data_IF_790027972533
#
_entry.id   IF_790027972533
#
_cell.length_a   1.000
_cell.length_b   1.000
_cell.length_c   1.000
_cell.angle_alpha   90.00
_cell.angle_beta   90.00
_cell.angle_gamma   90.00
#
_symmetry.space_group_name_H-M   'P 1'
#
loop_
_entity.id
_entity.type
_entity.pdbx_description
1 polymer ?
#
# COMPACT_ATOMS: atom_id res chain seq x y z
N UNK A 1 -2.39 35.73 34.60
CA UNK A 1 -1.28 36.63 34.59
C UNK A 1 -0.46 35.17 35.32
N UNK A 2 1.11 35.67 34.44
CA UNK A 2 1.68 34.65 35.07
C UNK A 2 2.15 34.38 36.38
N UNK A 3 2.44 33.02 37.10
CA UNK A 3 4.25 33.13 37.43
C UNK A 3 4.14 31.36 37.76
N UNK A 4 6.05 31.51 37.68
CA UNK A 4 6.37 30.61 37.40
C UNK A 4 7.42 29.94 38.90
N UNK A 5 7.50 28.63 39.24
CA UNK A 5 8.09 28.17 40.24
C UNK A 5 8.80 27.21 39.65
N UNK A 6 10.58 26.84 40.00
CA UNK A 6 11.57 25.89 39.62
C UNK A 6 11.67 25.18 41.27
N UNK A 7 11.74 24.17 40.99
CA UNK A 7 12.73 23.28 41.77
C UNK A 7 13.55 22.16 41.18
N UNK A 8 14.90 22.69 41.28
CA UNK A 8 15.64 21.59 40.78
C UNK A 8 16.68 20.58 42.25
N UNK A 9 16.70 19.14 41.85
CA UNK A 9 16.93 18.18 42.51
C UNK A 9 18.00 17.15 42.41
N UNK A 10 18.98 17.16 42.75
CA UNK A 10 20.61 16.44 42.11
C UNK A 10 20.26 14.75 42.76
N UNK A 11 20.42 14.20 42.23
CA UNK A 11 20.71 12.61 43.00
C UNK A 11 22.14 11.94 41.82
N UNK A 12 23.02 11.63 42.57
CA UNK A 12 24.79 11.11 41.71
C UNK A 12 24.50 9.59 41.58
N UNK A 13 25.02 9.10 40.78
CA UNK A 13 25.01 7.30 39.97
C UNK A 13 25.29 6.43 41.08
N UNK A 14 25.32 5.20 41.12
CA UNK A 14 25.82 3.59 41.25
C UNK A 14 27.26 3.33 40.63
N UNK A 15 27.70 2.77 41.89
CA UNK A 15 29.17 1.98 41.45
C UNK A 15 29.04 0.58 40.86
N UNK A 16 30.29 -0.17 40.37
CA UNK A 16 30.56 -1.40 40.00
C UNK A 16 30.76 -2.40 40.93
N UNK A 17 30.37 -3.50 41.54
CA UNK A 17 30.87 -4.12 42.24
C UNK A 17 30.60 -6.05 41.88
N UNK A 18 32.02 -6.52 41.34
CA UNK A 18 32.60 -7.80 41.36
C UNK A 18 31.56 -8.96 41.66
N UNK A 19 31.46 -10.29 41.20
CA UNK A 19 31.19 -12.01 41.49
C UNK A 19 32.01 -12.23 42.76
N UNK A 20 31.37 -14.05 43.16
CA UNK A 20 31.43 -14.97 42.75
C UNK A 20 30.83 -15.99 42.70
N UNK A 21 30.96 -17.15 41.58
CA UNK A 21 31.14 -18.64 42.08
C UNK A 21 29.73 -19.74 42.93
N UNK A 22 29.48 -21.25 41.95
CA UNK A 22 29.24 -21.75 42.46
C UNK A 22 28.19 -22.21 43.58
N UNK A 23 27.08 -23.22 43.46
CA UNK A 23 26.82 -24.53 43.63
C UNK A 23 25.56 -25.23 43.21
N UNK A 24 25.46 -26.48 42.81
CA UNK A 24 24.76 -27.59 42.78
C UNK A 24 24.36 -27.82 43.93
N UNK A 25 23.07 -28.40 44.24
CA UNK A 25 22.04 -29.30 44.79
C UNK A 25 20.67 -30.09 43.81
N UNK A 26 21.13 -31.08 43.82
CA UNK A 26 19.87 -32.40 43.53
C UNK A 26 19.06 -32.66 44.47
N UNK A 27 17.74 -32.37 44.25
CA UNK A 27 16.88 -33.50 45.07
C UNK A 27 15.43 -32.70 44.21
N UNK A 28 14.44 -33.97 44.16
CA UNK A 28 13.37 -33.42 43.75
C UNK A 28 12.03 -33.21 44.21
N UNK A 29 11.12 -32.46 44.05
CA UNK A 29 9.78 -32.97 43.70
C UNK A 29 8.88 -32.47 43.04
N UNK A 30 8.18 -33.28 42.08
CA UNK A 30 6.98 -33.09 41.61
C UNK A 30 6.29 -32.21 41.93
N UNK A 31 5.78 -31.34 41.04
CA UNK A 31 4.65 -30.47 40.61
C UNK A 31 4.12 -30.31 39.14
N UNK A 32 3.27 -30.70 38.79
CA UNK A 32 2.37 -31.17 37.52
C UNK A 32 1.80 -29.13 37.26
N UNK A 33 2.29 -28.42 36.12
CA UNK A 33 1.89 -27.76 35.59
C UNK A 33 0.91 -28.19 34.48
N UNK A 34 0.14 -27.59 34.79
CA UNK A 34 -0.75 -27.50 32.90
C UNK A 34 -0.12 -27.02 31.54
N UNK A 35 0.23 -27.66 30.55
CA UNK A 35 0.78 -27.21 29.50
C UNK A 35 -0.04 -25.72 29.09
N UNK A 36 0.37 -24.77 29.51
CA UNK A 36 0.28 -23.66 28.62
C UNK A 36 0.11 -23.79 27.15
N UNK A 37 -0.81 -23.89 26.59
CA UNK A 37 -1.54 -23.35 25.31
C UNK A 37 -0.36 -21.97 24.65
N UNK A 38 0.45 -22.49 23.62
CA UNK A 38 0.72 -21.05 22.93
C UNK A 38 -0.09 -21.00 21.86
N UNK A 39 -1.11 -19.66 22.01
CA UNK A 39 -2.04 -19.46 21.14
C UNK A 39 -1.22 -19.35 20.01
N UNK A 40 -1.65 -19.83 18.79
CA UNK A 40 -0.90 -19.14 17.26
C UNK A 40 -1.46 -17.82 17.41
N UNK A 41 -0.08 -16.77 17.81
CA UNK A 41 -0.23 -15.19 17.37
C UNK A 41 -1.09 -15.33 16.12
N UNK A 42 -1.93 -14.99 15.21
CA UNK A 42 -2.54 -14.32 14.16
C UNK A 42 -1.51 -13.56 13.52
N UNK A 43 -0.57 -13.44 12.74
CA UNK A 43 -0.06 -12.80 12.23
C UNK A 43 -1.14 -11.76 11.14
N UNK A 44 -1.74 -10.26 11.21
CA UNK A 44 -2.78 -10.34 10.49
C UNK A 44 -2.13 -10.13 9.02
N UNK A 45 -2.35 -11.11 7.78
CA UNK A 45 -2.94 -11.10 6.74
C UNK A 45 -2.47 -9.95 6.15
N UNK A 46 -1.23 -9.58 5.61
CA UNK A 46 -0.39 -8.72 4.86
C UNK A 46 -0.68 -8.57 3.09
N UNK A 47 -1.07 -9.68 3.40
CA UNK A 47 -2.13 -9.36 1.64
C UNK A 47 -3.17 -8.91 1.47
N UNK A 48 -4.04 -7.91 2.60
CA UNK A 48 -4.64 -7.39 1.75
C UNK A 48 -4.34 -5.39 1.86
N UNK A 49 -3.30 -5.31 2.12
CA UNK A 49 -2.35 -4.06 2.36
C UNK A 49 -2.49 -2.98 1.26
N UNK A 50 -1.92 -3.99 0.11
CA UNK A 50 -1.50 -3.61 -0.97
C UNK A 50 -2.95 -2.53 -1.74
N UNK A 51 -3.97 -3.72 -1.45
CA UNK A 51 -5.11 -3.51 -2.08
C UNK A 51 -5.59 -1.84 -1.25
N UNK A 52 -5.48 -1.47 -0.10
CA UNK A 52 -5.69 -0.38 0.77
C UNK A 52 -5.11 1.11 0.35
N UNK A 53 -3.91 0.79 -0.34
CA UNK A 53 -3.14 1.98 -0.16
C UNK A 53 -3.69 3.19 -1.49
N UNK A 54 -4.08 2.77 -2.69
CA UNK A 54 -4.71 3.56 -3.81
C UNK A 54 -5.98 3.65 -3.55
N UNK A 55 -6.82 3.26 -2.78
CA UNK A 55 -8.41 3.23 -2.29
C UNK A 55 -8.44 4.28 -0.87
N UNK A 56 -7.08 4.13 -0.14
CA UNK A 56 -7.01 5.32 0.92
C UNK A 56 -6.70 6.55 0.36
N UNK A 57 -5.52 6.28 -0.58
CA UNK A 57 -4.97 7.81 -1.46
C UNK A 57 -6.21 8.77 -1.82
N UNK A 58 -7.08 7.83 -2.82
CA UNK A 58 -8.28 8.37 -3.40
C UNK A 58 -9.38 8.84 -1.81
N UNK A 59 -9.21 8.44 -0.77
CA UNK A 59 -10.31 9.18 0.44
C UNK A 59 -9.37 10.31 0.92
N UNK A 60 -8.20 10.35 0.87
CA UNK A 60 -6.85 11.52 1.47
C UNK A 60 -7.28 12.70 0.10
N UNK A 61 -7.17 12.09 -0.96
CA UNK A 61 -7.56 13.12 -2.02
C UNK A 61 -8.81 13.62 -2.24
N UNK A 62 -9.57 13.11 -1.48
CA UNK A 62 -11.26 13.76 -1.54
C UNK A 62 -11.49 14.78 -0.83
N UNK A 63 -10.62 14.97 0.17
CA UNK A 63 -10.42 15.76 1.26
C UNK A 63 -10.00 17.16 0.50
N UNK A 64 -8.95 17.22 0.17
CA UNK A 64 -8.02 17.99 -0.81
C UNK A 64 -9.15 18.80 -1.91
N UNK A 65 -9.95 18.13 -2.50
CA UNK A 65 -10.43 18.24 -3.74
C UNK A 65 -11.91 18.99 -3.43
N UNK A 66 -12.79 18.57 -1.84
CA UNK A 66 -13.24 19.72 -1.73
C UNK A 66 -12.80 20.84 -1.06
N UNK A 67 -11.82 21.23 -0.61
CA UNK A 67 -11.22 22.70 -0.77
C UNK A 67 -10.53 23.27 -1.70
N UNK A 68 -10.33 22.66 -2.61
CA UNK A 68 -9.79 23.36 -4.26
C UNK A 68 -11.19 23.26 -5.08
N UNK A 69 -11.79 22.92 -5.02
CA UNK A 69 -13.28 22.81 -5.72
C UNK A 69 -13.95 24.61 -5.33
N UNK A 70 -13.85 24.65 -4.05
CA UNK A 70 -14.78 26.18 -3.55
C UNK A 70 -14.11 27.18 -3.96
N UNK A 71 -12.39 26.96 -3.91
CA UNK A 71 -11.47 27.90 -4.36
C UNK A 71 -11.25 28.50 -5.96
N UNK A 72 -11.49 27.41 -6.53
CA UNK A 72 -11.45 27.70 -8.08
C UNK A 72 -12.90 28.18 -8.35
N UNK A 73 -13.49 28.04 -7.74
CA UNK A 73 -15.07 28.91 -7.42
C UNK A 73 -15.17 30.22 -7.55
N UNK A 74 -14.16 30.29 -6.25
CA UNK A 74 -14.30 31.98 -5.71
C UNK A 74 -13.39 32.51 -6.56
N UNK A 75 -12.22 32.24 -7.05
CA UNK A 75 -11.48 33.19 -7.86
C UNK A 75 -11.74 33.58 -9.22
N UNK A 76 -12.58 32.17 -9.41
CA UNK A 76 -13.36 32.59 -10.65
C UNK A 76 -14.44 33.87 -10.86
N UNK A 77 -15.14 33.92 -9.57
CA UNK A 77 -16.00 34.35 -9.52
C UNK A 77 -15.65 36.44 -9.09
N UNK A 78 -14.40 36.15 -8.66
CA UNK A 78 -13.54 37.65 -8.54
C UNK A 78 -13.41 37.96 -10.03
N UNK A 79 -12.91 37.08 -11.03
CA UNK A 79 -12.68 37.28 -12.49
C UNK A 79 -13.86 38.16 -13.05
N UNK A 80 -14.94 37.33 -12.53
CA UNK A 80 -15.94 37.78 -13.39
C UNK A 80 -16.80 39.21 -13.11
N UNK A 81 -16.61 39.22 -11.36
CA UNK A 81 -16.88 40.20 -11.00
C UNK A 81 -16.15 41.76 -11.06
N UNK A 82 -14.74 41.36 -11.57
CA UNK A 82 -13.78 42.22 -11.74
C UNK A 82 -13.69 42.69 -13.24
N UNK A 83 -14.03 41.92 -13.92
CA UNK A 83 -14.55 42.35 -15.75
C UNK A 83 -15.59 43.02 -15.88
N UNK A 84 -16.73 42.79 -14.98
CA UNK A 84 -17.90 43.35 -14.96
C UNK A 84 -17.44 45.10 -14.38
N UNK A 85 -17.07 44.96 -13.15
CA UNK A 85 -16.55 46.54 -12.91
C UNK A 85 -15.41 47.22 -13.86
N UNK A 86 -14.44 46.57 -14.49
CA UNK A 86 -14.18 47.21 -15.36
C UNK A 86 -15.10 47.65 -16.96
N UNK A 87 -16.01 47.11 -17.40
CA UNK A 87 -16.69 47.16 -18.23
C UNK A 87 -17.90 48.58 -18.10
N UNK A 88 -17.61 48.41 -16.42
CA UNK A 88 -18.95 49.45 -15.58
C UNK A 88 -18.07 50.78 -15.35
N UNK A 89 -16.72 50.72 -15.82
CA UNK A 89 -16.16 51.67 -15.59
C UNK A 89 -16.13 52.41 -13.79
N UNK A 90 -16.24 51.59 -13.49
CA UNK A 90 -16.16 51.77 -11.90
C UNK A 90 -14.75 51.28 -11.59
N UNK A 91 -13.91 50.55 -11.84
CA UNK A 91 -12.50 50.37 -11.34
C UNK A 91 -11.47 50.31 -12.82
N UNK A 92 -10.10 50.59 -12.67
CA UNK A 92 -9.13 50.35 -13.47
C UNK A 92 -8.74 48.62 -13.33
N UNK A 93 -8.36 48.16 -14.10
CA UNK A 93 -7.92 46.61 -14.48
C UNK A 93 -6.33 46.41 -13.34
N UNK A 94 -6.76 45.99 -12.18
CA UNK A 94 -5.76 45.27 -11.89
C UNK A 94 -5.16 43.61 -12.26
N UNK A 95 -4.12 43.38 -12.49
CA UNK A 95 -3.48 42.27 -13.30
C UNK A 95 -3.50 40.41 -12.21
N UNK A 96 -4.26 41.03 -11.06
CA UNK A 96 -3.86 40.05 -10.09
C UNK A 96 -4.78 38.91 -10.08
N UNK A 97 -6.44 38.57 -10.05
CA UNK A 97 -6.92 37.91 -9.79
C UNK A 97 -6.96 36.55 -11.42
N UNK A 98 -6.34 36.53 -12.35
CA UNK A 98 -6.47 35.88 -13.48
C UNK A 98 -5.42 35.03 -13.14
N UNK A 99 -4.17 35.37 -12.67
CA UNK A 99 -3.40 34.31 -11.93
C UNK A 99 -3.57 33.38 -11.02
N UNK A 100 -4.67 33.57 -10.02
CA UNK A 100 -4.99 33.02 -8.51
C UNK A 100 -5.94 31.75 -9.21
N UNK A 101 -6.85 32.28 -10.51
CA UNK A 101 -7.67 31.15 -10.87
C UNK A 101 -6.64 30.40 -11.02
N UNK A 102 -5.99 30.64 -12.47
CA UNK A 102 -4.91 29.49 -13.38
C UNK A 102 -4.65 28.55 -12.07
N UNK A 103 -3.61 28.74 -11.21
CA UNK A 103 -3.49 28.49 -10.17
C UNK A 103 -4.52 27.40 -9.72
N UNK A 104 -5.35 27.52 -9.12
CA UNK A 104 -6.39 26.98 -8.02
C UNK A 104 -7.01 25.88 -9.25
N UNK A 105 -7.29 26.38 -10.63
CA UNK A 105 -7.80 25.58 -11.28
C UNK A 105 -6.68 24.50 -11.81
N UNK A 106 -5.46 24.95 -11.92
CA UNK A 106 -4.96 23.74 -12.19
C UNK A 106 -4.34 22.53 -10.94
N UNK A 107 -4.47 22.85 -9.85
CA UNK A 107 -4.95 22.40 -8.83
C UNK A 107 -5.66 21.25 -8.42
N UNK A 108 -6.75 21.67 -9.03
CA UNK A 108 -7.81 21.09 -9.18
C UNK A 108 -8.06 19.94 -10.08
N UNK A 109 -7.55 20.30 -11.31
CA UNK A 109 -7.36 18.84 -12.22
C UNK A 109 -6.30 18.15 -11.79
N UNK A 110 -5.16 18.48 -11.50
CA UNK A 110 -4.25 17.67 -10.86
C UNK A 110 -4.41 16.37 -10.20
N UNK A 111 -5.54 17.03 -9.00
CA UNK A 111 -6.05 16.17 -7.61
C UNK A 111 -7.31 15.20 -8.69
N UNK A 112 -7.63 15.63 -9.72
CA UNK A 112 -8.64 14.59 -10.38
C UNK A 112 -7.66 13.79 -11.20
N UNK A 113 -6.94 14.42 -12.08
CA UNK A 113 -5.48 12.98 -12.56
C UNK A 113 -5.40 12.19 -11.44
N UNK A 114 -5.23 12.79 -10.27
CA UNK A 114 -4.16 11.45 -9.27
C UNK A 114 -5.42 10.50 -9.10
N UNK A 115 -6.20 11.27 -8.48
CA UNK A 115 -7.66 10.27 -8.17
C UNK A 115 -8.16 9.56 -9.21
N UNK A 116 -7.86 9.59 -10.48
CA UNK A 116 -7.99 9.03 -11.93
C UNK A 116 -7.26 7.50 -11.94
N UNK A 117 -5.81 8.17 -11.54
CA UNK A 117 -4.95 7.19 -11.54
C UNK A 117 -5.10 6.31 -10.22
N UNK A 118 -5.31 6.48 -9.05
CA UNK A 118 -5.40 5.55 -8.67
C UNK A 118 -6.66 4.61 -8.21
N UNK A 119 -7.28 5.52 -8.84
CA UNK A 119 -9.06 4.74 -8.84
C UNK A 119 -8.42 3.28 -10.29
N UNK A 120 -7.90 3.60 -11.25
CA UNK A 120 -7.59 3.18 -12.44
C UNK A 120 -7.01 1.70 -11.64
N UNK A 121 -5.82 2.36 -11.29
CA UNK A 121 -4.78 1.09 -10.69
C UNK A 121 -5.59 0.29 -9.34
N UNK A 122 -6.52 0.73 -8.76
CA UNK A 122 -6.88 -0.22 -8.03
C UNK A 122 -8.02 -1.01 -8.44
N UNK A 123 -8.83 -0.58 -9.32
CA UNK A 123 -9.52 -1.95 -10.61
C UNK A 123 -8.72 -3.15 -11.05
N UNK A 124 -7.65 -2.77 -11.65
CA UNK A 124 -6.30 -3.77 -12.21
C UNK A 124 -5.89 -4.36 -11.30
N UNK A 125 -6.31 -4.10 -10.06
CA UNK A 125 -5.13 -4.48 -8.55
C UNK A 125 -6.64 -5.88 -8.07
N UNK A 126 -7.80 -5.06 -8.21
CA UNK A 126 -8.80 -6.31 -8.08
C UNK A 126 -9.02 -7.15 -8.94
N UNK A 127 -8.79 -6.97 -10.25
CA UNK A 127 -8.91 -7.58 -11.29
C UNK A 127 -7.91 -8.90 -11.22
N UNK A 128 -6.78 -8.26 -11.16
CA UNK A 128 -5.29 -9.18 -11.11
C UNK A 128 -5.62 -10.35 -9.57
N UNK A 129 -6.46 -9.46 -8.85
CA UNK A 129 -6.82 -10.55 -7.60
C UNK A 129 -7.80 -11.54 -7.74
N UNK A 130 -8.81 -11.44 -8.73
CA UNK A 130 -9.53 -12.55 -9.24
C UNK A 130 -9.19 -13.38 -10.19
N UNK A 131 -8.34 -12.85 -11.08
CA UNK A 131 -7.62 -13.66 -11.90
C UNK A 131 -7.00 -14.97 -11.78
N UNK A 132 -6.03 -14.65 -10.48
CA UNK A 132 -5.13 -14.82 -9.63
C UNK A 132 -5.69 -16.15 -9.13
N UNK A 133 -6.49 -15.66 -8.14
CA UNK A 133 -7.32 -16.71 -7.38
C UNK A 133 -7.97 -17.76 -8.29
N UNK A 134 -8.40 -17.25 -9.63
CA UNK A 134 -9.20 -18.21 -10.72
C UNK A 134 -7.95 -19.38 -11.21
N UNK A 135 -6.56 -18.62 -11.71
CA UNK A 135 -5.80 -19.52 -12.72
C UNK A 135 -5.06 -19.95 -11.60
N UNK A 136 -4.76 -20.12 -10.47
CA UNK A 136 -3.76 -20.53 -9.29
C UNK A 136 -4.44 -20.55 -8.13
N UNK A 137 -5.48 -21.02 -7.62
CA UNK A 137 -5.89 -21.34 -6.25
C UNK A 137 -5.19 -21.71 -4.68
N UNK A 138 -4.04 -20.84 -5.29
CA UNK A 138 -2.98 -20.52 -3.84
C UNK A 138 -3.01 -19.14 -3.72
N UNK A 139 -2.80 -19.54 -2.30
CA UNK A 139 -2.09 -18.15 -1.77
C UNK A 139 -0.88 -17.86 -1.92
N UNK A 140 -0.37 -16.45 -2.73
CA UNK A 140 1.18 -16.51 -2.80
C UNK A 140 1.43 -15.30 -1.47
N UNK A 141 2.69 -15.73 -0.89
CA UNK A 141 2.79 -14.84 0.08
C UNK A 141 4.04 -14.08 -0.48
N UNK A 142 4.50 -12.95 -1.00
CA UNK A 142 5.32 -12.63 -1.53
C UNK A 142 6.46 -12.15 -0.77
N UNK A 143 6.23 -11.73 0.52
CA UNK A 143 7.38 -11.28 1.71
C UNK A 143 8.31 -12.47 1.48
N UNK A 144 7.70 -13.79 1.59
CA UNK A 144 8.46 -15.00 1.99
C UNK A 144 9.23 -15.52 0.87
N UNK A 145 10.41 -15.18 1.53
CA UNK A 145 11.41 -15.52 0.04
C UNK A 145 12.57 -16.76 0.44
N UNK A 146 11.87 -17.53 1.16
CA UNK A 146 12.78 -18.82 1.96
C UNK A 146 11.81 -20.16 1.08
N UNK A 147 12.35 -20.75 -0.04
CA UNK A 147 11.86 -22.11 -0.57
C UNK A 147 11.46 -23.06 0.01
N UNK A 148 11.96 -23.15 1.65
CA UNK A 148 11.46 -24.34 1.93
C UNK A 148 9.95 -25.05 2.08
N UNK A 149 9.74 -26.45 2.72
CA UNK A 149 8.11 -27.04 2.60
C UNK A 149 7.25 -25.78 3.22
N UNK A 150 6.62 -25.22 2.58
CA UNK A 150 5.16 -24.76 3.35
C UNK A 150 4.34 -25.45 4.03
N UNK A 151 4.23 -25.33 5.47
CA UNK A 151 3.37 -26.54 6.51
C UNK A 151 2.09 -26.31 6.04
N UNK A 152 1.61 -25.80 4.85
CA UNK A 152 0.59 -25.41 4.61
C UNK A 152 0.35 -26.01 2.76
N UNK A 153 -0.42 -26.47 2.33
CA UNK A 153 -0.68 -27.46 1.17
C UNK A 153 -1.53 -25.80 -0.07
N UNK A 154 -2.06 -25.28 0.60
CA UNK A 154 -2.83 -23.97 0.16
C UNK A 154 -1.77 -22.67 -0.50
N UNK A 155 -0.57 -22.87 0.11
CA UNK A 155 -0.29 -21.76 0.07
C UNK A 155 1.47 -21.42 -0.20
N UNK A 156 2.14 -20.59 -1.42
CA UNK A 156 3.46 -20.57 -1.63
C UNK A 156 3.60 -19.54 -1.25
N UNK A 157 5.45 -19.73 -1.13
CA UNK A 157 6.51 -18.83 -1.08
C UNK A 157 6.28 -18.01 -2.76
N UNK A 158 7.32 -16.62 -2.67
CA UNK A 158 7.22 -16.09 -3.63
C UNK A 158 8.40 -16.79 -4.67
N UNK A 159 9.64 -17.19 -4.37
CA UNK A 159 9.99 -18.60 -5.20
C UNK A 159 9.24 -19.53 -6.16
N UNK A 160 8.83 -19.69 -5.15
CA UNK A 160 7.82 -21.66 -5.67
C UNK A 160 7.04 -20.73 -6.42
N UNK A 161 6.21 -20.03 -6.14
CA UNK A 161 5.29 -18.41 -7.54
C UNK A 161 5.88 -18.74 -8.25
N UNK A 162 6.81 -18.31 -9.25
CA UNK A 162 7.65 -18.17 -9.82
C UNK A 162 7.89 -19.07 -10.68
N UNK A 163 8.58 -20.21 -9.93
CA UNK A 163 9.14 -21.70 -10.65
C UNK A 163 7.50 -22.16 -10.97
N UNK A 164 6.32 -21.84 -10.43
CA UNK A 164 5.14 -22.62 -10.81
C UNK A 164 4.83 -22.14 -11.97
N UNK A 165 4.77 -20.28 -12.14
CA UNK A 165 4.44 -20.37 -13.43
C UNK A 165 4.93 -19.80 -14.84
N UNK A 166 6.50 -20.01 -14.20
CA UNK A 166 7.76 -20.78 -15.28
C UNK A 166 7.55 -22.16 -16.07
N UNK A 167 6.84 -22.90 -15.29
CA UNK A 167 6.79 -24.28 -15.40
C UNK A 167 5.57 -24.35 -16.04
N UNK A 168 4.35 -23.91 -16.20
CA UNK A 168 2.94 -23.02 -16.72
C UNK A 168 3.33 -22.47 -17.88
N UNK A 169 4.29 -21.73 -18.32
CA UNK A 169 4.59 -21.08 -19.33
C UNK A 169 5.16 -22.17 -19.94
N UNK A 170 6.25 -23.26 -19.51
CA UNK A 170 7.19 -24.32 -20.53
C UNK A 170 6.02 -24.75 -20.73
N UNK A 171 4.90 -25.49 -20.31
CA UNK A 171 3.71 -26.94 -20.64
C UNK A 171 3.04 -26.02 -21.58
N UNK A 172 2.52 -24.74 -21.79
CA UNK A 172 1.95 -24.24 -22.44
C UNK A 172 2.52 -23.80 -23.79
N UNK A 173 3.92 -23.43 -23.79
CA UNK A 173 4.78 -23.29 -25.15
C UNK A 173 4.82 -24.75 -25.95
N UNK A 174 5.51 -25.71 -24.79
CA UNK A 174 5.52 -27.42 -25.51
C UNK A 174 4.23 -28.11 -25.92
N UNK A 175 3.11 -27.80 -25.31
CA UNK A 175 1.90 -28.24 -26.55
C UNK A 175 1.34 -27.26 -27.33
N UNK A 176 1.87 -25.82 -27.73
CA UNK A 176 1.75 -25.12 -28.89
C UNK A 176 2.76 -25.59 -29.76
N UNK A 177 3.95 -25.90 -29.74
CA UNK A 177 4.87 -26.25 -30.57
C UNK A 177 4.76 -26.99 -30.78
N UNK A 178 4.34 -28.01 -30.32
CA UNK A 178 3.49 -29.55 -30.66
C UNK A 178 2.20 -29.55 -31.44
N UNK A 179 1.47 -28.84 -31.13
CA UNK A 179 0.33 -28.79 -32.41
C UNK A 179 0.83 -27.81 -33.99
N UNK A 180 1.56 -26.61 -33.57
CA UNK A 180 2.16 -26.10 -34.73
C UNK A 180 3.00 -27.24 -35.18
N UNK A 181 3.84 -28.23 -35.10
CA UNK A 181 4.53 -29.60 -35.74
C UNK A 181 3.11 -30.15 -36.21
N UNK A 182 2.38 -30.83 -35.76
CA UNK A 182 1.54 -31.34 -36.37
C UNK A 182 0.60 -30.76 -37.15
N UNK A 183 0.24 -29.17 -36.76
CA UNK A 183 -0.29 -28.91 -38.15
C UNK A 183 0.31 -28.47 -39.64
N UNK A 184 1.69 -28.00 -39.55
CA UNK A 184 2.44 -28.36 -40.34
C UNK A 184 2.63 -29.40 -41.48
N UNK A 185 2.54 -30.53 -40.54
CA UNK A 185 2.54 -31.88 -41.37
C UNK A 185 1.07 -32.51 -42.21
N UNK A 186 0.02 -31.83 -41.36
CA UNK A 186 -1.12 -32.45 -42.12
C UNK A 186 -1.85 -30.73 -43.55
N UNK A 187 -0.90 -29.77 -43.14
CA UNK A 187 -1.30 -28.81 -44.30
C UNK A 187 -0.49 -29.00 -45.65
N UNK A 188 -1.43 -30.01 -46.64
CA UNK A 188 -0.71 -30.06 -48.03
C UNK A 188 0.43 -29.03 -48.11
N UNK A 189 1.62 -29.42 -48.87
CA UNK A 189 2.30 -28.13 -49.94
C UNK A 189 1.48 -28.56 -51.09
N UNK A 190 0.68 -27.63 -51.84
CA UNK A 190 0.49 -27.52 -53.01
C UNK A 190 1.46 -26.67 -53.62
#
# INVERSE_FOLDING_TARGET
>A
MNQMNMHAGMNPGPPMGAAPNMQMPVCGQIMQQPPHQMAPAAMPQQTQQDKMDNITKVKTLMGSLRESLPMTLKSAAQILHQNHNIDSNTQKAAETPAARFDKNLEEFFSLCDQMELHLRTAITCIQQAQLAAHYLPLTVIPSRMDSGPTSQDTTLSYPQYLNTIRLQISYAKDIHDTLVAAAQNISPTE
#
